data_IF_062270678460
#
_entry.id   IF_062270678460
#
_cell.length_a   1.000
_cell.length_b   1.000
_cell.length_c   1.000
_cell.angle_alpha   90.00
_cell.angle_beta   90.00
_cell.angle_gamma   90.00
#
_symmetry.space_group_name_H-M   'P 1'
#
loop_
_entity.id
_entity.type
_entity.pdbx_description
1 polymer ?
#
# COMPACT_ATOMS: atom_id res chain seq x y z
N UNK A 1 -5.73 8.61 17.44
CA UNK A 1 -4.84 7.55 17.47
C UNK A 1 -3.47 7.88 17.36
N UNK A 2 -2.39 6.84 17.18
CA UNK A 2 -1.05 7.10 17.23
C UNK A 2 -0.62 6.79 15.63
N UNK A 3 0.12 7.68 15.30
CA UNK A 3 0.50 7.83 13.90
C UNK A 3 0.99 6.78 13.58
N UNK A 4 1.11 6.11 12.30
CA UNK A 4 1.90 5.27 12.04
C UNK A 4 2.27 5.61 10.54
N UNK A 5 3.89 4.68 10.53
CA UNK A 5 4.09 4.63 9.21
C UNK A 5 4.29 3.05 8.23
N UNK A 6 3.31 3.17 7.26
CA UNK A 6 3.13 2.33 6.14
C UNK A 6 4.55 2.42 5.28
N UNK A 7 5.49 1.42 4.83
CA UNK A 7 6.17 1.57 3.66
C UNK A 7 6.28 0.39 3.09
N UNK A 8 5.54 0.51 1.83
CA UNK A 8 5.84 -0.67 0.80
C UNK A 8 7.02 -0.44 -0.49
N UNK A 9 7.83 -1.74 -0.27
CA UNK A 9 8.80 -1.57 -1.05
C UNK A 9 8.73 -2.65 -1.82
N UNK A 10 9.12 -2.29 -3.23
CA UNK A 10 9.51 -3.64 -4.43
C UNK A 10 10.76 -3.71 -4.20
N UNK A 11 11.74 -4.84 -3.91
CA UNK A 11 12.52 -5.63 -4.15
C UNK A 11 12.54 -6.25 -5.49
N UNK A 12 11.54 -7.04 -5.95
CA UNK A 12 10.94 -7.71 -6.86
C UNK A 12 11.88 -7.05 -8.00
N UNK A 13 11.49 -7.83 -9.62
CA UNK A 13 12.08 -7.75 -10.82
C UNK A 13 10.59 -7.08 -11.29
N UNK A 14 9.37 -7.57 -10.86
CA UNK A 14 8.48 -7.46 -11.18
C UNK A 14 7.51 -5.94 -11.12
N UNK A 15 6.57 -5.54 -11.71
CA UNK A 15 5.59 -4.06 -11.16
C UNK A 15 4.82 -5.49 -9.91
N UNK A 16 4.09 -4.60 -8.86
CA UNK A 16 3.47 -4.71 -7.75
C UNK A 16 2.74 -3.11 -7.45
N UNK A 17 1.59 -3.64 -6.93
CA UNK A 17 0.68 -2.75 -6.32
C UNK A 17 0.83 -3.82 -4.57
N UNK A 18 0.13 -2.74 -3.33
CA UNK A 18 -0.43 -2.36 -2.74
C UNK A 18 -2.01 -2.16 -2.59
N UNK A 19 -2.85 -2.72 -2.46
CA UNK A 19 -4.32 -2.70 -2.83
C UNK A 19 -4.47 -2.72 -1.21
N UNK A 20 -5.42 -2.07 -0.28
CA UNK A 20 -5.63 -2.02 1.00
C UNK A 20 -6.99 -1.52 1.05
N UNK A 21 -8.24 -2.35 1.08
CA UNK A 21 -9.63 -2.55 1.06
C UNK A 21 -9.93 -2.00 2.72
N UNK A 22 -11.01 -1.02 2.84
CA UNK A 22 -12.07 -0.84 4.06
C UNK A 22 -10.80 0.19 4.81
N UNK A 23 -9.49 0.24 4.92
CA UNK A 23 -8.12 1.09 5.41
C UNK A 23 -8.37 3.00 4.76
N UNK A 24 -8.88 3.63 5.37
CA UNK A 24 -9.28 4.99 5.61
C UNK A 24 -7.89 5.43 5.51
N UNK A 25 -7.16 6.05 4.85
CA UNK A 25 -5.76 7.12 5.22
C UNK A 25 -6.53 8.38 5.00
N UNK A 26 -6.79 9.31 5.68
CA UNK A 26 -7.73 10.33 5.51
C UNK A 26 -6.22 11.10 5.80
N UNK A 27 -5.69 11.25 6.52
CA UNK A 27 -4.60 12.44 7.07
C UNK A 27 -3.37 11.86 6.77
N UNK A 28 -2.60 11.63 5.80
CA UNK A 28 -1.33 10.77 5.13
C UNK A 28 -0.34 11.96 4.70
N UNK A 29 1.06 11.72 5.10
CA UNK A 29 2.23 11.89 4.83
C UNK A 29 2.70 11.38 3.62
N UNK A 30 3.13 11.55 2.24
CA UNK A 30 3.61 10.66 1.27
C UNK A 30 4.90 11.30 0.86
N UNK A 31 5.82 9.92 1.24
CA UNK A 31 6.89 10.24 0.83
C UNK A 31 7.33 9.16 -0.49
N UNK A 32 7.77 10.09 -1.32
CA UNK A 32 7.95 8.97 -2.48
C UNK A 32 9.29 9.36 -3.44
N UNK A 33 9.80 8.00 -3.00
CA UNK A 33 11.52 7.95 -3.32
C UNK A 33 11.54 8.51 -4.99
N UNK A 34 12.15 9.64 -5.13
CA UNK A 34 12.25 10.17 -6.58
C UNK A 34 13.17 9.21 -7.41
N UNK A 35 12.12 8.48 -8.12
CA UNK A 35 12.74 7.80 -9.32
C UNK A 35 12.11 8.27 -10.67
N UNK A 36 12.76 8.22 -11.97
CA UNK A 36 11.91 8.27 -13.41
C UNK A 36 10.48 7.42 -13.13
N UNK A 37 9.50 8.04 -13.58
CA UNK A 37 7.98 7.13 -13.55
C UNK A 37 8.05 6.78 -12.05
N UNK A 38 7.86 7.52 -10.87
CA UNK A 38 7.72 7.39 -9.42
C UNK A 38 6.67 6.34 -9.35
N UNK A 39 6.62 5.90 -7.96
CA UNK A 39 5.48 5.30 -7.29
C UNK A 39 3.98 6.14 -7.07
N UNK A 40 2.97 4.96 -7.51
CA UNK A 40 1.86 5.84 -8.02
C UNK A 40 0.88 5.50 -6.40
N UNK A 41 -0.27 6.12 -6.13
CA UNK A 41 -0.83 6.58 -4.90
C UNK A 41 -2.48 6.50 -5.77
N UNK A 42 -3.49 5.90 -4.93
CA UNK A 42 -4.42 6.01 -5.66
C UNK A 42 -5.36 5.97 -4.75
N UNK A 43 -6.66 6.96 -4.13
CA UNK A 43 -7.64 7.41 -3.18
C UNK A 43 -8.75 6.62 -3.79
N UNK A 44 -9.66 5.65 -3.36
CA UNK A 44 -10.99 5.19 -3.76
C UNK A 44 -11.65 5.47 -2.33
N UNK A 45 -12.52 6.22 -2.45
CA UNK A 45 -13.76 5.50 -1.06
C UNK A 45 -13.30 4.17 -0.62
N UNK A 46 -13.12 4.19 0.76
CA UNK A 46 -12.81 2.85 1.38
C UNK A 46 -11.63 1.96 0.95
N UNK A 47 -10.65 2.55 -0.14
CA UNK A 47 -9.88 1.78 -0.93
C UNK A 47 -8.72 2.39 -0.74
N UNK A 48 -7.31 1.61 -0.57
CA UNK A 48 -5.85 2.45 -1.10
C UNK A 48 -5.18 1.89 -1.97
N UNK A 49 -4.28 2.63 -2.90
CA UNK A 49 -3.81 1.37 -3.85
C UNK A 49 -2.27 2.11 -3.47
N UNK A 50 -0.73 1.54 -3.35
CA UNK A 50 0.05 1.78 -3.65
C UNK A 50 0.77 0.87 -4.34
N UNK A 51 1.70 1.54 -5.58
CA UNK A 51 2.19 1.03 -6.62
C UNK A 51 3.81 1.54 -6.53
N UNK A 52 4.46 0.22 -6.73
CA UNK A 52 6.50 0.37 -6.70
C UNK A 52 6.28 -0.63 -7.94
N UNK A 53 6.92 0.16 -8.83
CA UNK A 53 7.79 -0.87 -9.86
C UNK A 53 9.26 -1.30 -8.87
N UNK A 54 10.10 -1.60 -9.58
CA UNK A 54 11.34 -2.35 -9.02
C UNK A 54 12.26 -1.53 -8.54
N UNK A 55 12.51 -1.78 -7.65
CA UNK A 55 13.47 -0.79 -6.13
C UNK A 55 12.74 0.59 -5.82
N UNK A 56 11.62 0.64 -6.38
CA UNK A 56 10.54 1.69 -5.83
C UNK A 56 10.30 1.64 -4.16
N UNK A 57 9.71 2.30 -3.40
CA UNK A 57 9.02 2.54 -2.21
C UNK A 57 8.30 3.65 -2.15
N UNK A 58 7.27 3.07 -1.60
CA UNK A 58 6.66 4.50 -0.78
C UNK A 58 5.61 3.95 0.56
N UNK A 59 6.24 5.56 1.36
CA UNK A 59 5.90 5.60 2.53
C UNK A 59 4.10 6.76 2.82
N UNK A 60 3.69 5.93 3.44
CA UNK A 60 2.87 6.35 4.20
C UNK A 60 2.34 6.45 5.49
N UNK A 61 2.06 7.89 6.04
CA UNK A 61 2.39 8.08 7.28
C UNK A 61 0.81 8.31 7.72
N UNK A 62 0.21 7.80 8.43
CA UNK A 62 -1.61 8.09 8.75
C UNK A 62 -1.86 7.38 10.27
N UNK A 63 -3.13 8.13 10.52
CA UNK A 63 -3.59 7.61 12.01
C UNK A 63 -4.62 6.36 11.60
N UNK A 64 -4.49 5.01 11.94
CA UNK A 64 -5.44 3.92 11.50
C UNK A 64 -6.14 4.04 12.52
N UNK A 65 -8.08 3.23 11.96
CA UNK A 65 -8.82 3.18 12.98
C UNK A 65 -8.98 1.11 13.32
N UNK A 66 -9.23 1.40 14.51
CA UNK A 66 -9.39 0.07 15.15
C UNK A 66 -10.23 -0.94 14.10
N UNK A 67 -9.95 -2.20 13.50
CA UNK A 67 -10.09 -2.96 12.25
C UNK A 67 -9.12 -3.82 11.73
N UNK A 68 -9.87 -4.64 10.95
CA UNK A 68 -8.92 -5.89 9.98
C UNK A 68 -9.46 -5.36 8.81
N UNK A 69 -8.26 -5.06 8.03
CA UNK A 69 -8.05 -4.67 6.27
C UNK A 69 -7.15 -6.14 5.49
N UNK A 70 -8.24 -6.24 4.82
CA UNK A 70 -7.73 -7.50 3.49
C UNK A 70 -6.09 -6.07 2.73
N UNK A 71 -5.34 -7.27 2.38
CA UNK A 71 -4.54 -6.52 1.33
C UNK A 71 -4.12 -7.47 0.54
N UNK A 72 -3.91 -6.94 -0.86
CA UNK A 72 -3.40 -8.11 -1.97
C UNK A 72 -2.61 -6.89 -3.11
N UNK A 73 -1.97 -7.92 -3.60
CA UNK A 73 -1.46 -7.67 -5.29
C UNK A 73 -2.32 -7.60 -6.49
N UNK A 74 -3.31 -6.58 -7.24
CA UNK A 74 -4.26 -6.63 -7.89
C UNK A 74 -3.60 -7.15 -9.61
N UNK A 75 -1.89 -7.34 -9.71
CA UNK A 75 -1.68 -7.80 -10.95
C UNK A 75 -2.05 -9.62 -11.15
N UNK A 76 -2.28 -9.41 -12.07
CA UNK A 76 -2.67 -11.23 -12.91
C UNK A 76 -1.72 -12.24 -11.89
N UNK A 77 -2.54 -13.01 -11.23
CA UNK A 77 -2.16 -14.02 -11.01
C UNK A 77 -1.21 -13.88 -9.51
N UNK A 78 -0.88 -12.63 -9.48
CA UNK A 78 -0.27 -12.48 -7.88
C UNK A 78 -0.91 -12.93 -6.37
N UNK A 79 -2.43 -12.29 -6.47
CA UNK A 79 -3.00 -12.61 -5.64
C UNK A 79 -2.98 -13.94 -5.33
N UNK A 80 -3.69 -14.93 -6.36
CA UNK A 80 -3.59 -16.64 -6.54
C UNK A 80 -2.21 -17.16 -6.20
N UNK A 81 -1.16 -16.35 -6.36
CA UNK A 81 0.00 -17.15 -5.29
C UNK A 81 0.35 -16.72 -4.58
N UNK A 82 -0.24 -16.24 -3.55
CA UNK A 82 -0.55 -15.61 -2.14
C UNK A 82 0.01 -14.28 -2.27
N UNK A 83 0.12 -13.31 -2.95
CA UNK A 83 0.56 -11.83 -2.21
C UNK A 83 -0.89 -11.00 -2.02
N UNK A 84 -1.37 -11.71 -0.94
CA UNK A 84 -2.62 -11.08 -0.12
C UNK A 84 -2.56 -11.55 1.39
N UNK A 85 -2.88 -10.77 2.13
CA UNK A 85 -2.58 -10.90 3.49
C UNK A 85 -3.41 -9.85 4.58
N UNK A 86 -3.65 -10.20 5.51
CA UNK A 86 -5.10 -8.99 6.68
C UNK A 86 -4.00 -8.23 7.55
N UNK A 87 -4.40 -6.95 7.58
CA UNK A 87 -3.22 -6.15 8.56
C UNK A 87 -4.67 -5.69 9.96
N UNK A 88 -4.14 -5.80 10.96
CA UNK A 88 -5.12 -5.96 12.00
C UNK A 88 -4.53 -5.06 12.81
N UNK A 89 -5.36 -4.13 12.99
CA UNK A 89 -5.22 -2.28 14.21
C UNK A 89 -5.80 -3.07 15.47
N UNK A 90 -5.50 -2.80 16.28
CA UNK A 90 -6.09 -3.24 17.90
C UNK A 90 -5.96 -1.93 18.66
#
# INVERSE_FOLDING_TARGET
GVPVVLEFRNDGRSHHDLVIDGINIIDGVVDMGSSSGGPKMSFKPGTVRLVAGKGQSVRVTFIPRVGRFDFYCSEAGHRGAGMRGTIVVR
#
